data_IF_256618712623
#
_entry.id   IF_256618712623
#
_cell.length_a   1.000
_cell.length_b   1.000
_cell.length_c   1.000
_cell.angle_alpha   90.00
_cell.angle_beta   90.00
_cell.angle_gamma   90.00
#
_symmetry.space_group_name_H-M   'P 1'
#
loop_
_entity.id
_entity.type
_entity.pdbx_description
1 polymer ?
#
# COMPACT_ATOMS: atom_id res chain seq x y z
N UNK A 1 22.88 -24.25 46.34
CA UNK A 1 21.66 -23.49 45.90
C UNK A 1 22.06 -21.98 44.65
N UNK A 2 22.71 -22.01 44.73
CA UNK A 2 23.10 -20.74 43.55
C UNK A 2 23.26 -20.86 42.28
N UNK A 3 23.51 -22.13 42.01
CA UNK A 3 24.15 -22.92 40.72
C UNK A 3 22.61 -23.15 40.39
N UNK A 4 21.72 -23.82 40.53
CA UNK A 4 20.09 -23.79 40.01
C UNK A 4 19.66 -22.44 39.67
N UNK A 5 19.71 -21.35 40.49
CA UNK A 5 19.10 -20.10 40.37
C UNK A 5 20.06 -19.58 38.90
N UNK A 6 21.24 -19.72 39.00
CA UNK A 6 21.57 -18.70 38.22
C UNK A 6 21.55 -19.65 36.43
N UNK A 7 21.39 -20.84 36.85
CA UNK A 7 21.02 -21.96 35.80
C UNK A 7 19.71 -21.37 34.98
N UNK A 8 18.47 -21.42 35.89
CA UNK A 8 16.95 -20.73 36.09
C UNK A 8 17.30 -19.29 35.21
N UNK A 9 17.97 -18.48 35.57
CA UNK A 9 18.25 -17.12 34.76
C UNK A 9 19.17 -16.72 33.68
N UNK A 10 19.91 -17.77 33.34
CA UNK A 10 20.31 -18.32 31.97
C UNK A 10 19.19 -18.77 31.47
N UNK A 11 18.54 -19.99 31.57
CA UNK A 11 17.17 -20.26 30.61
C UNK A 11 16.12 -19.45 30.00
N UNK A 12 16.08 -18.39 31.40
CA UNK A 12 14.79 -17.49 31.20
C UNK A 12 15.44 -16.24 30.07
N UNK A 13 16.84 -15.84 30.17
CA UNK A 13 17.43 -14.75 29.41
C UNK A 13 17.05 -15.21 28.29
N UNK A 14 17.50 -16.74 28.37
CA UNK A 14 18.05 -17.16 26.70
C UNK A 14 16.25 -17.40 25.75
N UNK A 15 15.79 -17.75 26.81
CA UNK A 15 13.90 -17.54 26.32
C UNK A 15 13.38 -16.53 26.15
N UNK A 16 13.86 -15.54 26.85
CA UNK A 16 13.43 -14.05 26.38
C UNK A 16 13.99 -13.27 25.26
N UNK A 17 15.67 -13.71 24.89
CA UNK A 17 16.10 -13.53 23.72
C UNK A 17 15.47 -14.26 23.13
N UNK A 18 14.92 -15.49 22.95
CA UNK A 18 14.58 -15.95 21.42
C UNK A 18 13.27 -15.42 21.10
N UNK A 19 12.28 -15.40 22.23
CA UNK A 19 10.96 -15.17 22.23
C UNK A 19 11.06 -13.60 20.92
N UNK A 20 12.17 -12.84 21.54
CA UNK A 20 11.79 -11.56 20.83
C UNK A 20 12.79 -11.79 19.68
N UNK A 21 14.08 -12.52 19.61
CA UNK A 21 14.06 -12.90 17.90
C UNK A 21 13.09 -13.03 16.91
N UNK A 22 11.96 -14.32 17.76
CA UNK A 22 10.78 -14.89 16.88
C UNK A 22 9.93 -13.59 16.33
N UNK A 23 9.57 -12.23 17.44
CA UNK A 23 8.67 -11.52 17.10
C UNK A 23 9.35 -10.57 16.51
N UNK A 24 10.56 -10.41 16.00
CA UNK A 24 10.93 -9.43 14.99
C UNK A 24 11.49 -9.87 13.69
N UNK A 25 11.63 -11.36 13.68
CA UNK A 25 11.61 -11.80 12.18
C UNK A 25 10.31 -11.98 11.64
N UNK A 26 9.06 -12.11 12.04
CA UNK A 26 7.97 -11.76 12.04
C UNK A 26 7.11 -10.27 11.28
N UNK A 27 7.49 -9.69 12.49
CA UNK A 27 7.32 -8.21 11.63
C UNK A 27 7.82 -7.64 10.73
N UNK A 28 9.37 -8.34 10.13
CA UNK A 28 9.99 -7.86 8.57
C UNK A 28 9.36 -8.95 7.39
N UNK A 29 8.49 -9.84 7.92
CA UNK A 29 7.92 -10.34 6.89
C UNK A 29 6.98 -9.87 5.87
N UNK A 30 7.59 -9.60 4.76
CA UNK A 30 7.04 -8.14 4.22
C UNK A 30 7.58 -8.65 2.45
N UNK A 31 6.64 -9.39 2.45
CA UNK A 31 7.32 -9.68 0.37
C UNK A 31 6.94 -8.75 -0.55
N UNK A 32 7.91 -8.20 -1.00
CA UNK A 32 8.12 -7.79 -2.39
C UNK A 32 8.44 -8.32 -3.47
N UNK A 33 8.81 -7.14 -4.33
CA UNK A 33 9.26 -7.53 -5.87
C UNK A 33 10.24 -6.56 -6.40
N UNK A 34 11.04 -7.14 -6.98
CA UNK A 34 12.18 -5.99 -7.72
C UNK A 34 11.04 -5.13 -8.70
N UNK A 35 11.21 -4.48 -9.71
CA UNK A 35 11.25 -4.23 -11.16
C UNK A 35 11.07 -5.61 -12.08
N UNK A 36 11.74 -6.20 -11.91
CA UNK A 36 11.64 -7.33 -13.14
C UNK A 36 10.56 -8.23 -12.39
N UNK A 37 9.65 -8.14 -11.39
CA UNK A 37 9.11 -8.96 -10.67
C UNK A 37 9.92 -10.30 -9.84
N UNK A 38 11.00 -10.53 -9.74
CA UNK A 38 11.81 -10.78 -8.74
C UNK A 38 11.30 -11.31 -7.03
N UNK A 39 11.04 -12.21 -6.65
CA UNK A 39 10.64 -11.51 -5.31
C UNK A 39 11.84 -11.78 -4.12
N UNK A 40 11.68 -10.33 -3.27
CA UNK A 40 12.49 -10.44 -2.14
C UNK A 40 11.52 -10.08 -0.72
N UNK A 41 12.33 -10.26 0.58
CA UNK A 41 11.43 -10.13 1.37
C UNK A 41 12.52 -9.04 2.20
N UNK A 42 11.46 -8.43 2.71
CA UNK A 42 12.26 -7.18 4.21
C UNK A 42 12.87 -7.78 4.97
N UNK A 43 12.77 -8.98 5.68
CA UNK A 43 13.48 -9.64 6.15
C UNK A 43 14.99 -9.86 5.79
N UNK A 44 15.31 -10.03 4.43
CA UNK A 44 16.19 -10.26 3.88
C UNK A 44 16.83 -9.69 3.70
N UNK A 45 17.12 -8.23 4.09
CA UNK A 45 17.69 -6.78 3.80
C UNK A 45 18.66 -6.93 5.84
N UNK A 46 19.29 -8.29 6.03
CA UNK A 46 20.13 -8.49 7.17
C UNK A 46 21.14 -7.53 7.74
N UNK A 47 21.13 -7.29 8.44
CA UNK A 47 21.43 -6.50 9.81
C UNK A 47 22.48 -5.27 9.91
N UNK A 48 23.54 -5.44 9.00
CA UNK A 48 24.57 -4.64 9.15
C UNK A 48 24.48 -3.35 9.38
N UNK A 49 23.45 -2.61 8.37
CA UNK A 49 22.61 -1.10 8.43
C UNK A 49 21.17 -1.17 9.05
N UNK A 50 20.96 0.21 9.42
CA UNK A 50 19.45 0.91 9.72
C UNK A 50 19.16 1.10 8.23
N UNK A 51 17.74 0.83 8.04
CA UNK A 51 17.41 1.07 6.73
C UNK A 51 16.05 2.62 6.77
N UNK A 52 16.49 3.02 5.67
CA UNK A 52 15.72 4.20 5.49
C UNK A 52 15.03 3.65 4.34
N UNK A 53 13.23 3.45 4.25
CA UNK A 53 12.17 3.20 3.32
C UNK A 53 11.77 4.51 2.65
N UNK A 54 11.80 4.54 1.29
CA UNK A 54 10.53 5.66 1.50
C UNK A 54 9.79 5.10 0.10
N UNK A 55 8.07 5.18 0.35
CA UNK A 55 6.92 4.81 0.12
C UNK A 55 6.40 5.58 -0.93
N UNK A 56 6.63 5.46 -1.97
CA UNK A 56 5.92 6.40 -2.92
C UNK A 56 5.33 6.10 -4.22
N UNK A 57 4.58 6.63 -5.31
CA UNK A 57 3.65 6.57 -6.25
C UNK A 57 4.33 7.73 -7.77
N UNK A 58 3.97 7.15 -9.03
CA UNK A 58 4.84 8.08 -9.95
C UNK A 58 3.53 8.71 -10.77
N UNK A 59 2.04 9.05 -9.63
CA UNK A 59 1.28 10.11 -10.01
C UNK A 59 1.21 10.59 -8.71
N UNK A 60 1.78 10.57 -7.64
CA UNK A 60 1.77 11.35 -6.34
C UNK A 60 2.89 12.65 -6.66
N UNK A 61 2.65 13.68 -6.82
CA UNK A 61 3.29 15.01 -6.63
C UNK A 61 4.31 15.36 -5.90
N UNK A 62 3.92 14.98 -4.62
CA UNK A 62 4.12 15.25 -3.07
C UNK A 62 5.75 14.31 -3.01
N UNK A 63 5.19 13.36 -3.25
CA UNK A 63 6.50 12.11 -3.71
C UNK A 63 7.68 12.87 -4.03
N UNK A 64 7.00 12.77 -5.72
CA UNK A 64 8.01 13.54 -6.64
C UNK A 64 8.85 14.76 -6.22
N UNK A 65 8.07 15.66 -5.40
CA UNK A 65 8.90 17.00 -5.30
C UNK A 65 9.80 16.75 -3.91
N UNK A 66 9.63 15.78 -3.21
CA UNK A 66 10.37 14.87 -1.50
C UNK A 66 11.45 14.16 -2.56
N UNK A 67 11.21 13.96 -3.96
CA UNK A 67 12.92 12.55 -4.23
C UNK A 67 14.02 13.29 -4.14
N UNK A 68 14.64 14.50 -4.43
CA UNK A 68 15.84 15.37 -4.33
C UNK A 68 16.33 14.90 -3.01
N UNK A 69 15.61 15.50 -1.97
CA UNK A 69 15.84 15.13 -0.44
C UNK A 69 16.32 13.63 0.10
N UNK A 70 15.95 13.13 -0.75
CA UNK A 70 16.08 11.15 -0.33
C UNK A 70 16.75 10.84 -1.58
N UNK A 71 17.78 11.37 -2.71
CA UNK A 71 18.42 11.33 -3.12
C UNK A 71 19.82 11.71 -2.62
N UNK A 72 19.47 12.54 -2.03
CA UNK A 72 20.81 13.88 -1.51
C UNK A 72 21.02 12.77 0.07
N UNK A 73 20.23 12.34 0.70
CA UNK A 73 20.35 11.41 1.84
C UNK A 73 21.12 10.31 1.78
N UNK A 74 20.78 9.30 0.58
CA UNK A 74 21.53 8.36 -0.24
C UNK A 74 22.90 8.82 -0.25
N UNK A 75 22.87 9.38 -1.00
CA UNK A 75 24.37 10.35 -1.78
C UNK A 75 25.32 10.59 0.30
N UNK A 76 24.90 10.64 0.92
CA UNK A 76 25.46 11.21 2.06
C UNK A 76 25.27 10.22 3.62
N UNK A 77 24.84 9.18 3.13
CA UNK A 77 24.38 8.38 4.27
C UNK A 77 24.52 6.66 4.03
N UNK A 78 24.82 6.38 2.35
CA UNK A 78 24.58 4.79 1.70
C UNK A 78 25.61 4.17 2.57
N UNK A 79 26.65 4.62 2.51
CA UNK A 79 27.90 3.87 3.53
C UNK A 79 27.19 3.77 4.79
N UNK A 80 26.67 3.96 5.26
CA UNK A 80 26.16 3.95 6.86
C UNK A 80 24.78 3.50 7.07
N UNK A 81 23.97 3.62 5.93
CA UNK A 81 22.48 3.40 6.38
C UNK A 81 22.11 2.67 4.76
N UNK A 82 21.28 1.51 4.87
CA UNK A 82 20.59 0.88 3.39
C UNK A 82 19.45 1.93 3.48
N UNK A 83 19.10 1.67 1.79
CA UNK A 83 18.08 2.86 1.13
C UNK A 83 16.79 1.68 0.59
N UNK A 84 15.86 1.73 0.80
CA UNK A 84 14.84 0.74 -0.42
C UNK A 84 13.91 1.73 -0.72
N UNK A 85 13.51 1.75 -1.75
CA UNK A 85 12.76 2.40 -2.83
C UNK A 85 11.42 1.67 -3.06
N UNK A 86 10.84 1.96 -2.39
CA UNK A 86 9.04 1.38 -2.30
C UNK A 86 7.97 2.16 -3.54
N UNK A 87 7.69 1.61 -4.50
CA UNK A 87 6.43 2.11 -5.47
C UNK A 87 5.37 1.48 -5.05
N UNK A 88 4.62 2.13 -4.83
CA UNK A 88 3.07 2.18 -4.08
C UNK A 88 2.47 0.21 -5.26
N UNK A 89 3.24 0.49 -6.41
CA UNK A 89 1.97 -0.29 -7.31
C UNK A 89 0.81 0.09 -7.49
N UNK A 90 -0.19 1.19 -7.53
CA UNK A 90 -0.56 1.03 -7.58
C UNK A 90 -1.59 2.06 -8.95
N UNK A 91 -2.26 2.36 -9.78
CA UNK A 91 -2.34 3.59 -10.83
C UNK A 91 -1.32 3.37 -11.25
N UNK A 92 -0.31 2.60 -11.30
CA UNK A 92 1.04 2.89 -11.54
C UNK A 92 1.57 1.59 -13.03
N UNK A 93 2.69 2.49 -13.52
CA UNK A 93 3.02 1.42 -14.73
C UNK A 93 4.54 1.46 -14.75
N UNK A 94 5.30 0.42 -15.02
CA UNK A 94 6.81 -0.40 -14.87
C UNK A 94 7.15 1.37 -15.80
N UNK A 95 6.74 1.81 -17.42
CA UNK A 95 7.34 2.59 -17.94
C UNK A 95 7.32 4.15 -16.90
N UNK A 96 6.39 4.41 -16.14
CA UNK A 96 6.08 5.49 -15.32
C UNK A 96 7.24 5.40 -14.15
N UNK A 97 7.30 4.53 -13.71
CA UNK A 97 8.80 4.38 -12.62
C UNK A 97 9.70 4.61 -13.11
N UNK A 98 10.26 3.79 -14.25
CA UNK A 98 11.52 3.67 -15.07
C UNK A 98 11.64 5.37 -15.26
N UNK A 99 11.29 6.13 -15.65
CA UNK A 99 11.20 7.08 -15.90
C UNK A 99 11.41 8.20 -14.88
N UNK A 100 10.70 8.05 -13.74
CA UNK A 100 11.19 8.54 -12.29
C UNK A 100 12.67 8.21 -12.15
N UNK A 101 12.78 6.77 -12.04
CA UNK A 101 14.05 6.16 -11.77
C UNK A 101 15.45 7.38 -12.47
N UNK A 102 15.38 7.55 -14.00
CA UNK A 102 16.32 7.74 -14.66
C UNK A 102 16.07 9.54 -14.39
N UNK A 103 15.19 10.05 -14.33
CA UNK A 103 15.08 12.05 -14.19
C UNK A 103 15.55 12.04 -13.24
N UNK A 104 15.44 11.17 -11.79
CA UNK A 104 16.26 11.54 -10.64
C UNK A 104 17.26 11.11 -10.62
N UNK A 105 18.21 9.97 -11.22
CA UNK A 105 18.94 9.09 -11.22
C UNK A 105 19.34 8.12 -9.63
N UNK A 106 18.30 7.83 -9.55
CA UNK A 106 17.93 7.06 -8.66
C UNK A 106 19.18 5.49 -8.33
N UNK A 107 20.03 5.96 -7.61
CA UNK A 107 21.01 4.73 -7.20
C UNK A 107 20.84 4.29 -6.18
N UNK A 108 19.84 4.11 -5.23
CA UNK A 108 19.31 2.98 -4.17
C UNK A 108 18.63 2.00 -5.64
N UNK A 109 18.49 0.54 -4.38
CA UNK A 109 17.28 -0.29 -4.86
C UNK A 109 15.53 0.61 -5.23
N UNK A 110 14.89 -0.01 -6.24
CA UNK A 110 13.44 0.30 -5.95
C UNK A 110 12.95 -0.93 -6.45
N UNK A 111 11.59 -1.06 -5.83
CA UNK A 111 11.24 -1.85 -5.49
C UNK A 111 9.53 -1.93 -5.69
N UNK A 112 8.22 -2.88 -5.77
CA UNK A 112 6.95 -2.63 -5.99
C UNK A 112 6.58 -3.49 -4.92
N UNK A 113 5.66 -2.61 -4.69
CA UNK A 113 4.85 -3.16 -3.26
C UNK A 113 3.02 -4.14 -3.97
N UNK A 114 3.80 -5.04 -4.18
CA UNK A 114 2.82 -5.65 -5.31
C UNK A 114 2.06 -5.80 -4.78
N UNK A 115 1.86 -7.06 -3.35
CA UNK A 115 0.61 -7.40 -2.78
C UNK A 115 0.11 -6.26 -1.59
N UNK A 116 0.53 -5.03 -1.66
CA UNK A 116 0.39 -3.64 -0.89
C UNK A 116 0.61 -4.39 0.75
N UNK A 117 1.98 -5.24 0.93
CA UNK A 117 2.40 -6.24 1.76
C UNK A 117 2.97 -5.01 3.07
N UNK A 118 3.66 -4.26 2.41
CA UNK A 118 4.66 -3.25 3.09
C UNK A 118 3.76 -1.89 3.57
N UNK A 119 1.98 -1.45 2.57
CA UNK A 119 1.43 -0.63 3.35
C UNK A 119 0.76 -1.51 4.12
N UNK A 120 0.32 -2.66 4.49
CA UNK A 120 -0.24 -3.46 5.43
C UNK A 120 0.41 -3.52 6.73
N UNK A 121 1.58 -4.05 6.05
CA UNK A 121 2.86 -3.96 7.40
C UNK A 121 2.76 -2.95 8.34
N UNK A 122 3.13 -1.58 7.83
CA UNK A 122 3.27 -0.29 8.39
C UNK A 122 2.34 0.87 8.16
N UNK A 123 1.10 -0.07 7.90
CA UNK A 123 -0.24 0.93 7.77
C UNK A 123 0.48 2.31 7.35
N UNK A 124 0.34 2.36 6.10
CA UNK A 124 0.71 3.48 5.47
C UNK A 124 -0.35 3.77 4.74
N UNK A 125 -1.25 4.91 5.00
CA UNK A 125 -2.52 5.04 4.64
C UNK A 125 -2.04 6.18 3.41
N UNK A 126 -1.01 6.65 3.96
CA UNK A 126 -0.65 7.52 3.03
C UNK A 126 0.67 7.43 2.17
N UNK A 127 0.90 8.12 1.11
CA UNK A 127 2.50 8.55 0.32
C UNK A 127 2.73 10.06 0.36
N UNK A 128 3.64 10.72 -0.22
CA UNK A 128 4.70 9.81 0.40
C UNK A 128 4.77 9.42 1.74
N UNK A 129 5.78 8.45 2.13
CA UNK A 129 6.04 7.99 3.45
C UNK A 129 7.05 7.23 3.80
N UNK A 130 8.15 7.86 4.62
CA UNK A 130 9.05 7.90 5.01
C UNK A 130 9.26 6.53 6.32
N UNK A 131 9.88 5.64 6.71
CA UNK A 131 9.93 4.93 7.93
C UNK A 131 11.68 4.68 8.02
N UNK A 132 12.08 4.58 9.08
CA UNK A 132 13.44 4.55 9.46
C UNK A 132 13.29 3.63 10.28
N UNK A 133 14.22 2.30 10.03
CA UNK A 133 14.44 1.28 11.24
C UNK A 133 15.79 0.83 11.50
N UNK A 134 15.93 0.53 12.37
CA UNK A 134 17.18 0.37 13.09
C UNK A 134 17.67 -1.13 13.05
N UNK A 135 19.23 -1.41 13.11
CA UNK A 135 19.68 -2.36 12.78
C UNK A 135 19.11 -3.60 13.42
N UNK A 136 18.59 -3.52 14.76
CA UNK A 136 17.71 -4.76 15.29
C UNK A 136 15.81 -4.90 14.61
N UNK A 137 15.77 -4.19 13.58
CA UNK A 137 14.61 -4.29 13.06
C UNK A 137 13.60 -3.31 14.38
N UNK A 138 13.84 -2.40 14.59
CA UNK A 138 13.14 -1.46 15.85
C UNK A 138 12.69 -0.47 14.48
N UNK A 139 11.72 -0.14 14.30
CA UNK A 139 10.82 1.38 13.24
C UNK A 139 10.77 2.21 14.33
N UNK A 140 12.03 3.28 13.94
CA UNK A 140 12.32 4.84 14.74
C UNK A 140 11.89 6.06 14.00
N UNK A 141 11.47 5.30 13.16
CA UNK A 141 10.52 6.93 12.33
C UNK A 141 9.27 6.70 11.63
N UNK A 142 8.20 6.91 11.29
CA UNK A 142 7.39 7.34 10.56
C UNK A 142 6.97 8.61 10.48
N UNK A 143 6.80 9.05 9.08
CA UNK A 143 6.17 9.99 8.79
C UNK A 143 5.84 10.40 6.78
N UNK A 144 5.36 11.49 6.98
CA UNK A 144 4.74 11.84 5.64
C UNK A 144 5.78 13.03 4.90
N UNK A 145 6.29 14.03 5.91
CA UNK A 145 7.05 15.28 4.91
C UNK A 145 8.38 14.85 5.26
N UNK A 146 9.70 15.19 4.16
CA UNK A 146 11.16 15.28 4.35
C UNK A 146 11.22 16.68 5.50
N UNK A 147 10.93 16.48 6.57
CA UNK A 147 11.03 17.65 7.33
C UNK A 147 12.70 17.41 8.26
N UNK A 148 13.07 18.34 9.38
CA UNK A 148 13.83 18.86 9.91
C UNK A 148 14.21 17.53 11.08
N UNK A 149 13.38 17.12 11.43
CA UNK A 149 12.93 15.86 12.18
C UNK A 149 13.44 14.52 11.69
N UNK A 150 13.03 14.43 10.53
CA UNK A 150 13.27 13.43 10.04
C UNK A 150 14.99 13.12 9.89
N UNK A 151 15.26 14.43 8.99
CA UNK A 151 16.75 14.47 9.14
C UNK A 151 17.56 14.24 10.22
N UNK A 152 17.19 14.74 11.47
CA UNK A 152 18.05 14.84 12.65
C UNK A 152 18.04 13.00 12.93
N UNK A 153 16.88 12.55 12.50
CA UNK A 153 16.79 10.84 12.95
C UNK A 153 18.15 10.02 11.88
N UNK A 154 17.66 10.41 10.24
CA UNK A 154 18.75 10.42 9.63
C UNK A 154 20.09 10.24 10.39
N UNK A 155 20.45 11.26 10.48
CA UNK A 155 21.92 11.91 11.56
C UNK A 155 22.30 11.09 12.40
N UNK A 156 20.89 10.85 13.45
CA UNK A 156 21.53 9.76 14.89
C UNK A 156 21.74 8.53 13.74
N UNK A 157 20.55 7.85 13.20
CA UNK A 157 20.84 6.63 12.83
C UNK A 157 22.18 6.38 11.81
N UNK A 158 22.73 6.87 11.38
CA UNK A 158 24.09 6.77 10.94
C UNK A 158 25.27 6.81 11.78
N UNK A 159 24.98 6.61 12.75
CA UNK A 159 25.96 6.76 13.94
C UNK A 159 25.72 5.31 15.08
N UNK A 160 24.13 5.20 15.38
CA UNK A 160 24.12 4.57 16.48
C UNK A 160 22.47 4.35 16.34
N UNK A 161 21.94 3.05 17.29
CA UNK A 161 20.79 2.63 17.02
C UNK A 161 20.06 3.76 17.61
N UNK A 162 18.85 3.98 17.53
CA UNK A 162 18.23 4.70 18.37
C UNK A 162 16.87 4.34 19.06
N UNK A 163 16.35 4.62 20.01
CA UNK A 163 14.90 4.23 20.76
C UNK A 163 13.74 4.33 19.68
N UNK A 164 13.20 3.15 19.82
CA UNK A 164 11.57 2.99 19.06
C UNK A 164 11.05 4.62 18.55
N UNK A 165 10.52 4.61 17.64
CA UNK A 165 9.07 5.40 17.43
C UNK A 165 7.99 4.80 18.47
N UNK A 166 6.79 6.28 19.07
CA UNK A 166 6.07 6.30 19.64
C UNK A 166 5.22 5.82 18.89
N UNK A 167 4.23 4.40 19.12
CA UNK A 167 3.44 3.53 17.87
C UNK A 167 4.11 3.02 16.81
N UNK A 168 5.56 2.39 17.27
CA UNK A 168 6.22 1.60 16.23
C UNK A 168 5.87 -0.15 15.88
N UNK A 169 4.89 -0.35 16.69
CA UNK A 169 4.19 -1.76 16.78
C UNK A 169 3.63 -1.96 15.49
N UNK A 170 3.97 -2.82 14.31
CA UNK A 170 3.00 -3.37 13.45
C UNK A 170 1.51 -3.24 14.21
N UNK A 171 0.71 -3.07 13.37
CA UNK A 171 -0.70 -3.45 14.23
C UNK A 171 -1.14 -4.96 13.68
N UNK A 172 -1.37 -5.69 14.90
CA UNK A 172 -1.44 -6.97 14.98
C UNK A 172 -3.13 -7.16 13.58
N UNK A 173 -2.32 -8.91 13.00
CA UNK A 173 -3.20 -9.05 11.68
C UNK A 173 -4.70 -9.06 12.09
N UNK A 174 -5.56 -8.07 11.80
CA UNK A 174 -6.33 -8.38 11.77
C UNK A 174 -7.23 -9.31 10.85
N UNK A 175 -8.43 -10.45 10.86
CA UNK A 175 -9.16 -11.30 10.26
C UNK A 175 -9.29 -10.60 8.99
N UNK A 176 -8.65 -11.21 7.79
CA UNK A 176 -8.86 -10.66 6.49
C UNK A 176 -10.46 -10.85 5.52
N UNK A 177 -11.15 -9.12 5.86
CA UNK A 177 -12.25 -8.73 5.11
C UNK A 177 -12.44 -9.95 4.21
N UNK A 178 -13.59 -10.79 4.51
CA UNK A 178 -13.88 -11.64 3.08
C UNK A 178 -15.42 -11.39 3.15
N UNK A 179 -15.56 -11.01 1.38
CA UNK A 179 -16.97 -11.25 1.06
C UNK A 179 -17.37 -11.90 0.49
N UNK A 180 -18.25 -12.83 1.53
CA UNK A 180 -19.35 -13.87 0.75
C UNK A 180 -19.66 -14.13 -0.31
N UNK A 181 -18.84 -15.54 -0.79
CA UNK A 181 -19.00 -15.92 -1.54
C UNK A 181 -19.59 -16.86 -2.81
N UNK A 182 -20.82 -16.86 -2.14
CA UNK A 182 -22.17 -17.57 -2.76
C UNK A 182 -23.10 -16.65 -3.47
N UNK A 183 -23.28 -17.18 -4.79
CA UNK A 183 -24.17 -16.39 -5.98
C UNK A 183 -23.10 -15.51 -6.17
N UNK A 184 -24.03 -14.29 -7.38
CA UNK A 184 -23.51 -13.49 -8.12
C UNK A 184 -23.16 -12.43 -7.18
N UNK A 185 -22.02 -11.76 -7.30
CA UNK A 185 -21.78 -10.54 -6.69
C UNK A 185 -21.26 -9.89 -7.96
N UNK A 186 -21.16 -7.97 -7.93
CA UNK A 186 -20.59 -6.89 -8.73
C UNK A 186 -20.05 -6.14 -7.41
N UNK A 187 -18.84 -5.74 -8.20
CA UNK A 187 -17.70 -5.65 -7.13
C UNK A 187 -16.98 -4.29 -7.51
N UNK A 188 -17.15 -2.80 -7.33
CA UNK A 188 -16.46 -1.91 -8.01
C UNK A 188 -15.33 -0.89 -7.18
N UNK A 189 -14.23 -1.44 -7.25
CA UNK A 189 -13.08 -1.16 -6.42
C UNK A 189 -12.62 0.44 -7.29
N UNK A 190 -12.65 1.28 -6.47
CA UNK A 190 -12.30 2.57 -6.71
C UNK A 190 -11.44 3.74 -5.46
N UNK A 191 -10.70 4.86 -6.01
CA UNK A 191 -10.72 5.78 -5.01
C UNK A 191 -10.97 6.73 -5.07
N UNK A 192 -11.30 7.85 -3.71
CA UNK A 192 -12.29 8.64 -3.55
C UNK A 192 -11.93 10.14 -4.14
N UNK A 193 -10.60 10.33 -5.18
CA UNK A 193 -10.01 11.40 -5.43
C UNK A 193 -9.67 10.98 -7.00
N UNK A 194 -9.53 9.70 -7.46
CA UNK A 194 -8.69 9.17 -8.67
C UNK A 194 -9.43 10.77 -9.94
N UNK A 195 -10.93 11.18 -9.78
CA UNK A 195 -11.49 11.52 -10.36
C UNK A 195 -10.28 13.00 -11.25
N UNK A 196 -10.27 13.78 -9.22
CA UNK A 196 -10.24 15.32 -9.65
C UNK A 196 -8.46 15.21 -9.35
N UNK A 197 -7.76 14.36 -8.08
CA UNK A 197 -6.03 14.49 -8.40
C UNK A 197 -5.30 14.14 -9.14
N UNK A 198 -5.78 13.25 -10.40
CA UNK A 198 -5.45 12.62 -11.21
C UNK A 198 -5.18 13.82 -12.52
N UNK A 199 -6.37 14.71 -12.48
CA UNK A 199 -6.83 15.81 -13.55
C UNK A 199 -5.64 16.14 -14.16
N UNK A 200 -4.86 16.67 -13.57
CA UNK A 200 -3.86 17.36 -14.47
C UNK A 200 -2.75 16.89 -15.04
N UNK A 201 -2.37 15.64 -13.90
CA UNK A 201 -1.00 14.85 -14.22
C UNK A 201 -1.29 13.69 -15.35
N UNK A 202 -2.77 13.29 -15.29
CA UNK A 202 -3.01 11.73 -15.31
C UNK A 202 -4.32 12.24 -16.19
N UNK A 203 -5.04 12.98 -17.27
CA UNK A 203 -5.65 13.46 -17.71
C UNK A 203 -6.89 12.34 -18.29
N UNK A 204 -6.76 11.47 -18.64
CA UNK A 204 -6.93 10.17 -19.26
C UNK A 204 -7.20 8.97 -17.85
N UNK A 205 -6.72 9.08 -17.39
CA UNK A 205 -7.19 7.96 -15.99
C UNK A 205 -8.41 8.72 -15.23
N UNK A 206 -7.97 10.23 -15.15
CA UNK A 206 -8.59 10.81 -13.92
C UNK A 206 -10.34 10.87 -14.88
N UNK A 207 -10.15 11.03 -16.39
CA UNK A 207 -11.62 10.65 -16.98
C UNK A 207 -11.96 9.39 -16.91
N UNK A 208 -11.32 8.44 -17.25
CA UNK A 208 -11.16 7.05 -16.87
C UNK A 208 -12.72 6.41 -15.65
N UNK A 209 -11.77 7.27 -14.85
CA UNK A 209 -12.38 7.59 -13.36
C UNK A 209 -13.57 7.99 -13.04
N UNK A 210 -13.94 9.47 -13.87
CA UNK A 210 -14.97 9.81 -14.10
C UNK A 210 -16.19 8.99 -14.97
N UNK A 211 -15.73 8.37 -15.69
CA UNK A 211 -16.62 7.10 -16.71
C UNK A 211 -17.08 6.72 -15.99
N UNK A 212 -16.29 5.35 -14.85
CA UNK A 212 -16.97 4.65 -14.38
C UNK A 212 -17.67 5.11 -12.76
N UNK A 213 -17.57 5.91 -12.60
CA UNK A 213 -18.39 6.70 -11.87
C UNK A 213 -19.94 6.49 -11.57
N UNK A 214 -19.92 7.54 -12.78
CA UNK A 214 -20.80 8.05 -13.20
C UNK A 214 -22.27 6.23 -13.89
N UNK A 215 -21.12 5.47 -14.32
CA UNK A 215 -21.68 4.11 -15.10
C UNK A 215 -22.21 3.37 -13.77
N UNK A 216 -21.99 3.50 -12.73
CA UNK A 216 -21.99 2.50 -11.59
C UNK A 216 -23.74 2.74 -11.29
N UNK A 217 -24.14 3.81 -11.15
CA UNK A 217 -25.43 4.05 -10.91
C UNK A 217 -26.44 3.85 -11.90
N UNK A 218 -25.70 3.33 -13.04
CA UNK A 218 -27.21 2.59 -14.33
C UNK A 218 -26.77 1.83 -14.25
N UNK A 219 -25.36 0.97 -14.07
CA UNK A 219 -25.59 -0.42 -13.65
C UNK A 219 -26.05 -1.32 -12.43
N UNK A 220 -26.27 -0.71 -11.53
CA UNK A 220 -26.29 -0.85 -10.04
C UNK A 220 -27.94 -0.67 -10.36
N UNK A 221 -28.90 0.15 -10.76
CA UNK A 221 -30.20 0.27 -11.26
C UNK A 221 -30.72 -1.20 -12.29
N UNK A 222 -29.68 -1.33 -13.03
CA UNK A 222 -30.03 -2.31 -14.13
C UNK A 222 -30.11 -3.44 -13.77
N UNK A 223 -29.14 -4.00 -12.59
CA UNK A 223 -28.71 -5.32 -11.97
C UNK A 223 -29.57 -6.38 -11.29
N UNK A 224 -30.83 -5.52 -10.57
CA UNK A 224 -31.77 -5.99 -9.43
C UNK A 224 -31.11 -6.08 -8.03
N UNK A 225 -29.87 -4.86 -8.21
CA UNK A 225 -29.87 -4.76 -6.55
C UNK A 225 -28.78 -5.71 -5.54
N UNK A 226 -29.19 -6.61 -5.46
CA UNK A 226 -28.73 -7.42 -4.45
C UNK A 226 -27.49 -7.78 -4.05
N UNK A 227 -26.84 -7.54 -4.92
CA UNK A 227 -25.43 -7.82 -4.87
C UNK A 227 -24.21 -6.75 -5.27
N UNK A 228 -24.53 -6.15 -4.76
CA UNK A 228 -23.23 -4.43 -5.19
C UNK A 228 -22.67 -4.36 -3.98
N UNK A 229 -21.49 -4.44 -3.73
CA UNK A 229 -20.45 -2.99 -3.48
C UNK A 229 -19.52 -2.39 -3.96
N UNK A 230 -19.54 -1.41 -3.48
CA UNK A 230 -18.27 -0.03 -3.95
C UNK A 230 -17.16 -0.32 -2.69
N UNK A 231 -16.47 -0.13 -3.20
CA UNK A 231 -14.69 -0.37 -2.37
C UNK A 231 -13.77 0.14 -2.51
N UNK A 232 -13.29 1.45 -1.63
CA UNK A 232 -12.90 2.79 -1.54
C UNK A 232 -11.46 2.34 -0.74
N UNK A 233 -10.26 2.60 -1.63
CA UNK A 233 -9.54 2.30 -1.12
C UNK A 233 -8.77 3.00 0.11
N UNK A 234 -7.99 2.77 1.00
CA UNK A 234 -7.69 3.58 2.14
C UNK A 234 -6.61 4.76 2.03
N UNK A 235 -6.24 4.90 0.80
CA UNK A 235 -4.72 5.69 0.79
C UNK A 235 -4.95 7.05 0.62
N UNK A 236 -5.49 7.92 1.01
CA UNK A 236 -5.85 9.26 1.06
C UNK A 236 -6.84 9.26 1.04
N UNK A 237 -7.67 8.54 1.99
CA UNK A 237 -9.06 8.89 2.12
C UNK A 237 -9.83 8.61 3.38
N UNK A 238 -10.14 9.33 4.32
CA UNK A 238 -10.99 9.58 5.26
C UNK A 238 -12.38 9.34 5.04
N UNK A 239 -13.29 9.51 6.00
CA UNK A 239 -14.94 8.72 5.96
C UNK A 239 -15.22 10.11 5.06
N UNK A 240 -15.05 11.51 5.37
CA UNK A 240 -15.61 12.58 4.78
C UNK A 240 -15.38 12.73 3.54
N UNK A 241 -14.28 12.19 2.90
CA UNK A 241 -13.80 11.74 1.58
C UNK A 241 -14.63 10.76 1.11
N UNK A 242 -15.27 9.89 1.31
CA UNK A 242 -16.08 9.13 1.14
C UNK A 242 -17.90 9.28 0.88
N UNK A 243 -18.29 10.03 2.40
CA UNK A 243 -19.27 10.85 1.91
C UNK A 243 -19.56 11.90 0.97
N UNK A 244 -18.43 12.79 0.83
CA UNK A 244 -18.32 13.61 -0.46
C UNK A 244 -18.43 13.05 -1.54
N UNK A 245 -17.87 11.55 -2.02
CA UNK A 245 -17.84 11.72 -3.00
C UNK A 245 -19.17 10.71 -3.50
N UNK A 246 -19.91 10.05 -2.63
CA UNK A 246 -21.32 9.47 -2.68
C UNK A 246 -21.72 10.69 -2.64
N UNK A 247 -21.87 11.80 -2.31
CA UNK A 247 -22.60 12.88 -2.64
C UNK A 247 -22.54 13.40 -3.74
N UNK A 248 -21.14 13.78 -4.57
CA UNK A 248 -20.60 14.19 -5.82
C UNK A 248 -21.34 13.36 -6.66
N UNK A 249 -21.61 11.86 -6.69
CA UNK A 249 -22.00 10.78 -7.79
C UNK A 249 -23.32 10.55 -7.52
N UNK A 250 -23.92 10.97 -6.78
CA UNK A 250 -25.56 10.14 -6.43
C UNK A 250 -25.28 8.84 -5.76
N UNK A 251 -24.48 7.81 -5.07
CA UNK A 251 -23.90 6.83 -5.75
C UNK A 251 -25.42 5.99 -4.83
N UNK A 252 -25.75 5.23 -5.51
CA UNK A 252 -26.92 4.30 -4.86
C UNK A 252 -26.72 3.53 -4.38
N UNK A 253 -25.67 2.45 -4.58
CA UNK A 253 -24.89 1.54 -3.98
C UNK A 253 -24.28 1.91 -2.76
N UNK A 254 -24.40 0.33 -2.57
CA UNK A 254 -23.76 -0.05 -1.23
C UNK A 254 -22.03 0.26 -1.16
N UNK A 255 -21.81 1.27 -0.49
CA UNK A 255 -20.30 1.98 -0.32
C UNK A 255 -19.32 1.43 1.37
N UNK A 256 -18.47 1.12 0.66
CA UNK A 256 -17.46 0.70 2.45
C UNK A 256 -16.41 1.21 1.89
N UNK A 257 -15.23 1.93 3.25
CA UNK A 257 -13.84 1.70 2.40
C UNK A 257 -13.37 0.09 3.28
N UNK A 258 -11.96 -0.24 2.04
CA UNK A 258 -11.44 -1.65 2.68
C UNK A 258 -10.14 -1.04 3.89
N UNK A 259 -10.40 -1.13 4.89
CA UNK A 259 -9.61 -0.34 6.00
C UNK A 259 -8.45 -1.25 6.22
N UNK A 260 -8.61 -2.45 6.19
CA UNK A 260 -7.40 -3.61 5.97
C UNK A 260 -6.56 -3.70 4.81
N UNK A 261 -7.10 -2.94 3.72
CA UNK A 261 -6.90 -3.22 2.45
C UNK A 261 -6.62 -4.78 1.95
N UNK A 262 -7.66 -5.60 2.77
CA UNK A 262 -7.47 -7.10 2.12
C UNK A 262 -8.39 -7.48 0.54
N UNK A 263 -9.39 -6.73 0.40
CA UNK A 263 -10.42 -6.83 -0.55
C UNK A 263 -9.20 -6.49 -1.84
N UNK A 264 -8.83 -5.24 -1.81
CA UNK A 264 -7.66 -4.68 -2.56
C UNK A 264 -6.93 -5.89 -3.18
N UNK A 265 -6.25 -6.61 -2.05
CA UNK A 265 -5.14 -7.44 -2.32
C UNK A 265 -5.72 -8.60 -2.76
N UNK A 266 -6.41 -8.97 -2.06
CA UNK A 266 -7.12 -10.05 -2.49
C UNK A 266 -7.21 -10.52 -3.81
N UNK A 267 -8.54 -9.08 -4.73
CA UNK A 267 -8.47 -9.42 -5.82
C UNK A 267 -7.66 -8.55 -7.23
N UNK A 268 -6.66 -8.44 -6.21
CA UNK A 268 -5.19 -7.66 -7.43
C UNK A 268 -5.75 -6.69 -8.25
N UNK A 269 -6.09 -5.81 -7.29
CA UNK A 269 -6.06 -4.47 -7.86
C UNK A 269 -5.28 -3.55 -7.60
N UNK A 270 -5.13 -3.67 -9.44
CA UNK A 270 -3.51 -2.48 -9.44
C UNK A 270 -4.49 -1.13 -10.25
N UNK A 271 -5.11 -1.12 -10.68
CA UNK A 271 -5.77 0.18 -11.17
C UNK A 271 -7.15 0.48 -10.66
N UNK A 272 -7.71 1.48 -10.37
CA UNK A 272 -8.77 1.93 -10.02
C UNK A 272 -9.03 3.08 -11.01
N UNK A 273 -10.55 3.02 -11.37
CA UNK A 273 -11.62 2.03 -10.99
C UNK A 273 -11.36 1.01 -11.56
N UNK A 274 -11.72 -0.32 -11.27
CA UNK A 274 -11.68 -1.48 -11.58
C UNK A 274 -13.17 -2.46 -11.29
N UNK A 275 -14.22 -3.01 -12.19
CA UNK A 275 -15.14 -3.62 -11.85
C UNK A 275 -15.00 -5.28 -11.88
N UNK A 276 -16.01 -5.80 -11.08
CA UNK A 276 -15.53 -7.04 -10.82
C UNK A 276 -16.58 -8.07 -10.86
N UNK A 277 -16.98 -9.08 -11.57
CA UNK A 277 -18.10 -10.22 -11.57
C UNK A 277 -17.75 -10.66 -11.40
N UNK A 278 -18.20 -11.75 -10.12
CA UNK A 278 -18.61 -12.33 -9.17
C UNK A 278 -19.42 -14.06 -9.78
N UNK A 279 -19.23 -14.90 -9.16
CA UNK A 279 -20.74 -15.84 -9.46
C UNK A 279 -19.91 -17.23 -8.76
N UNK A 280 -20.37 -17.20 -7.64
CA UNK A 280 -20.26 -18.35 -6.87
C UNK A 280 -17.87 -18.52 -6.59
N UNK A 281 -18.27 -17.14 -6.02
CA UNK A 281 -16.24 -16.45 -6.11
C UNK A 281 -15.24 -16.49 -6.97
N UNK A 282 -16.05 -16.91 -8.15
CA UNK A 282 -15.09 -17.06 -9.02
C UNK A 282 -15.50 -15.86 -10.03
N UNK A 283 -14.24 -15.16 -10.29
CA UNK A 283 -14.19 -13.95 -11.67
C UNK A 283 -14.58 -14.35 -12.57
N UNK A 284 -15.58 -13.98 -13.15
CA UNK A 284 -16.45 -13.98 -14.29
C UNK A 284 -16.09 -12.69 -15.58
N UNK A 285 -15.93 -11.72 -15.05
CA UNK A 285 -15.56 -10.18 -15.73
C UNK A 285 -14.81 -9.63 -15.05
N UNK A 286 -13.79 -8.95 -15.70
CA UNK A 286 -13.12 -7.61 -14.90
C UNK A 286 -12.83 -6.60 -15.74
N UNK A 287 -13.25 -5.51 -15.92
CA UNK A 287 -13.18 -4.00 -16.22
C UNK A 287 -12.27 -2.97 -15.85
N UNK A 288 -11.45 -2.67 -16.00
CA UNK A 288 -10.74 -1.78 -16.08
C UNK A 288 -10.56 0.01 -16.81
N UNK A 289 -11.64 0.00 -17.94
CA UNK A 289 -11.93 0.81 -18.28
C UNK A 289 -13.19 1.13 -18.96
N UNK A 290 -13.86 2.54 -18.86
CA UNK A 290 -15.27 2.28 -19.03
C UNK A 290 -15.66 3.84 -19.71
N UNK A 291 -14.62 4.07 -20.84
CA UNK A 291 -15.21 5.02 -21.62
C UNK A 291 -15.87 4.31 -23.09
N UNK A 292 -16.04 3.40 -23.13
CA UNK A 292 -17.30 2.68 -23.84
C UNK A 292 -18.66 2.23 -22.74
N UNK A 293 -19.12 2.95 -22.55
CA UNK A 293 -20.09 3.02 -21.68
C UNK A 293 -21.19 1.61 -21.98
N UNK A 294 -21.52 1.55 -23.20
CA UNK A 294 -22.38 0.62 -23.85
C UNK A 294 -22.21 -0.84 -23.65
N UNK A 295 -20.46 -1.27 -24.31
CA UNK A 295 -19.79 -2.09 -24.09
C UNK A 295 -19.73 -3.04 -22.68
N UNK A 296 -19.49 -1.83 -21.83
CA UNK A 296 -19.11 -1.71 -20.44
C UNK A 296 -20.24 -2.78 -19.96
N UNK A 297 -21.89 -2.09 -20.05
CA UNK A 297 -22.64 -2.76 -19.73
C UNK A 297 -23.56 -3.86 -20.50
N UNK A 298 -22.94 -3.81 -21.68
CA UNK A 298 -23.33 -4.98 -22.56
C UNK A 298 -22.74 -6.62 -21.71
N UNK A 299 -21.77 -6.07 -21.30
CA UNK A 299 -20.40 -7.36 -20.63
C UNK A 299 -20.91 -7.57 -19.18
N UNK A 300 -21.24 -6.59 -18.46
CA UNK A 300 -21.52 -6.52 -17.44
C UNK A 300 -22.68 -7.74 -16.94
N UNK A 301 -24.11 -7.62 -17.85
CA UNK A 301 -25.23 -7.81 -18.40
C UNK A 301 -24.86 -9.36 -18.93
N UNK A 302 -23.84 -10.11 -19.47
CA UNK A 302 -23.54 -10.99 -20.12
C UNK A 302 -23.28 -12.01 -18.61
N UNK A 303 -22.31 -11.16 -17.93
CA UNK A 303 -21.57 -12.10 -16.73
C UNK A 303 -22.82 -12.02 -15.61
N UNK A 304 -23.60 -11.01 -15.66
CA UNK A 304 -24.76 -12.01 -14.70
C UNK A 304 -26.00 -13.04 -15.45
N UNK A 305 -25.57 -13.14 -16.72
CA UNK A 305 -26.63 -14.05 -17.03
C UNK A 305 -26.06 -15.43 -16.50
#
# INVERSE_FOLDING_TARGET
>A
MRLKKLLNRLVLMTLVICLVNQVYAEKLDVPLKTLNNERINLKDYKTEKPLYIKLWATWCQECIKQMPHYVEAYKQYHDKIDFLSINLDINDDLQAVQEIIKQYQLSMPVVKDHNSAFTTAFDAVFTPFHVLINRDGTVVHKGFEASEALDKKIALLAKKDIDAAEGSVAKKTTKPEVIQEQGKRVLFFTMAWCDWYLQETRPEVSKNCVDGQEMVNSLYAKTQNENWQILINRIWTKQEDIDAYQKKYTIAAPMKMDTENTLFQHYKIKVAPTLIVLDDGIEKLRVTQFADKKQVEKMVQAALK
#
